data_IF_326391743417
#
_entry.id   IF_326391743417
#
_cell.length_a   1.000
_cell.length_b   1.000
_cell.length_c   1.000
_cell.angle_alpha   90.00
_cell.angle_beta   90.00
_cell.angle_gamma   90.00
#
_symmetry.space_group_name_H-M   'P 1'
#
loop_
_entity.id
_entity.type
_entity.pdbx_description
1 polymer ?
#
# COMPACT_ATOMS: atom_id res chain seq x y z
N UNK A 1 6.98 20.95 -18.51
CA UNK A 1 7.35 19.25 -18.77
C UNK A 1 9.02 19.20 -18.45
N UNK A 2 9.48 19.53 -19.65
CA UNK A 2 10.93 19.32 -19.45
C UNK A 2 11.71 19.61 -18.60
N UNK A 3 11.51 20.74 -18.02
CA UNK A 3 11.79 21.48 -16.80
C UNK A 3 11.81 20.59 -15.73
N UNK A 4 11.08 20.31 -15.30
CA UNK A 4 10.42 18.82 -14.24
C UNK A 4 11.37 17.75 -14.20
N UNK A 5 11.13 16.92 -15.86
CA UNK A 5 11.64 15.99 -16.03
C UNK A 5 12.98 15.66 -16.17
N UNK A 6 14.35 16.90 -16.41
CA UNK A 6 14.93 17.37 -16.15
C UNK A 6 15.73 17.79 -14.75
N UNK A 7 14.87 17.30 -13.92
CA UNK A 7 15.24 17.60 -12.41
C UNK A 7 14.88 16.22 -11.71
N UNK A 8 15.60 16.10 -10.56
CA UNK A 8 15.38 15.51 -9.06
C UNK A 8 15.56 15.98 -8.27
N UNK A 9 14.73 15.18 -6.93
CA UNK A 9 14.57 16.25 -5.51
C UNK A 9 15.49 16.01 -4.64
N UNK A 10 16.78 16.65 -4.46
CA UNK A 10 17.69 16.77 -3.30
C UNK A 10 17.20 16.90 -2.20
N UNK A 11 17.27 15.02 -1.42
CA UNK A 11 17.03 15.16 0.17
C UNK A 11 17.50 16.06 1.18
N UNK A 12 18.65 16.11 1.31
CA UNK A 12 19.52 16.94 1.64
C UNK A 12 19.69 18.35 1.71
N UNK A 13 19.27 18.83 0.37
CA UNK A 13 19.59 20.20 0.32
C UNK A 13 18.00 20.80 0.26
N UNK A 14 17.07 19.50 0.38
CA UNK A 14 15.36 19.52 0.22
C UNK A 14 14.88 20.73 -0.90
N UNK A 15 15.69 20.21 -1.94
CA UNK A 15 15.20 21.14 -3.24
C UNK A 15 15.08 20.42 -4.55
N UNK A 16 14.41 20.63 -5.59
CA UNK A 16 14.80 19.93 -7.12
C UNK A 16 16.36 20.96 -7.75
N UNK A 17 16.86 19.73 -8.35
CA UNK A 17 18.13 20.19 -8.92
C UNK A 17 18.07 19.59 -10.22
N UNK A 18 19.07 19.99 -10.97
CA UNK A 18 19.14 20.10 -12.18
C UNK A 18 19.74 18.01 -12.70
N UNK A 19 19.26 17.31 -13.28
CA UNK A 19 19.51 16.05 -13.68
C UNK A 19 21.33 15.68 -13.56
N UNK A 20 21.65 16.37 -14.39
CA UNK A 20 22.56 17.00 -14.86
C UNK A 20 23.65 16.44 -13.70
N UNK A 21 23.49 17.55 -12.28
CA UNK A 21 24.37 16.89 -10.81
C UNK A 21 24.04 15.76 -10.34
N UNK A 22 23.00 14.71 -10.35
CA UNK A 22 23.01 13.20 -10.02
C UNK A 22 23.70 12.39 -10.80
N UNK A 23 24.49 12.34 -12.24
CA UNK A 23 25.12 11.64 -12.77
C UNK A 23 26.67 11.37 -12.09
N UNK A 24 27.19 12.43 -11.65
CA UNK A 24 28.43 12.15 -10.96
C UNK A 24 28.52 12.01 -9.54
N UNK A 25 27.15 12.17 -8.93
CA UNK A 25 26.59 11.60 -7.38
C UNK A 25 27.09 10.16 -7.89
N UNK A 26 26.40 9.32 -8.47
CA UNK A 26 25.52 8.17 -8.53
C UNK A 26 27.13 7.75 -8.57
N UNK A 27 27.81 7.69 -10.00
CA UNK A 27 29.19 7.24 -10.29
C UNK A 27 30.68 7.47 -9.18
N UNK A 28 29.78 8.38 -8.27
CA UNK A 28 30.91 7.99 -7.01
C UNK A 28 30.55 7.41 -5.83
N UNK A 29 29.36 7.18 -6.15
CA UNK A 29 29.11 6.66 -4.94
C UNK A 29 28.58 7.26 -3.53
N UNK A 30 28.34 8.67 -4.08
CA UNK A 30 28.04 9.46 -2.87
C UNK A 30 26.28 9.62 -2.61
N UNK A 31 25.78 8.80 -3.62
CA UNK A 31 24.42 8.61 -3.61
C UNK A 31 24.21 7.42 -4.04
N UNK A 32 23.55 6.45 -3.36
CA UNK A 32 23.30 5.09 -3.72
C UNK A 32 21.95 4.97 -4.91
N UNK A 33 21.81 3.94 -5.86
CA UNK A 33 20.24 3.74 -6.45
C UNK A 33 19.31 3.21 -5.27
N UNK A 34 18.33 3.29 -5.77
CA UNK A 34 17.19 3.13 -4.84
C UNK A 34 17.30 1.74 -4.82
N UNK A 35 17.63 1.13 -5.34
CA UNK A 35 17.37 -0.60 -5.27
C UNK A 35 18.90 -1.32 -4.39
N UNK A 36 19.76 -0.33 -4.05
CA UNK A 36 21.14 -0.37 -3.18
C UNK A 36 22.08 -1.22 -4.26
N UNK A 37 21.91 -1.33 -5.62
CA UNK A 37 23.13 -1.33 -6.22
C UNK A 37 24.21 -0.31 -6.89
N UNK A 38 25.75 -1.06 -6.87
CA UNK A 38 26.43 -0.32 -7.36
C UNK A 38 26.00 0.76 -9.25
N UNK A 39 25.96 1.72 -9.07
CA UNK A 39 25.78 1.98 -10.23
C UNK A 39 26.60 1.91 -11.31
N UNK A 40 27.92 2.27 -11.19
CA UNK A 40 28.87 1.84 -11.85
C UNK A 40 29.19 -0.19 -11.94
N UNK A 41 28.23 -0.87 -11.80
CA UNK A 41 28.12 -2.10 -12.29
C UNK A 41 26.73 -2.28 -13.11
N UNK A 42 25.97 -1.32 -13.34
CA UNK A 42 24.77 -1.40 -14.58
C UNK A 42 25.42 -1.00 -15.57
N UNK A 43 24.57 -2.07 -16.21
CA UNK A 43 24.49 -1.59 -17.51
C UNK A 43 23.97 0.18 -18.14
N UNK A 44 24.30 -0.01 -19.55
CA UNK A 44 23.89 1.53 -19.99
C UNK A 44 21.94 1.54 -19.92
N UNK A 45 21.53 0.49 -20.38
CA UNK A 45 20.18 0.34 -19.94
C UNK A 45 19.28 0.63 -18.31
N UNK A 46 20.12 0.17 -17.24
CA UNK A 46 19.56 -0.15 -15.97
C UNK A 46 19.89 1.02 -15.94
N UNK A 47 21.26 2.05 -15.92
CA UNK A 47 21.98 3.02 -15.19
C UNK A 47 20.55 4.03 -15.69
N UNK A 48 19.91 4.13 -17.29
CA UNK A 48 18.69 5.24 -17.53
C UNK A 48 17.76 4.93 -16.45
N UNK A 49 16.96 3.73 -16.23
CA UNK A 49 16.39 2.84 -15.31
C UNK A 49 16.72 3.78 -14.01
N UNK A 50 18.00 3.51 -13.19
CA UNK A 50 18.50 4.30 -12.16
C UNK A 50 18.39 5.68 -11.82
N UNK A 51 18.55 5.96 -13.09
CA UNK A 51 18.34 7.84 -12.79
C UNK A 51 16.64 8.22 -12.79
N UNK A 52 16.08 7.73 -14.08
CA UNK A 52 14.68 7.66 -13.79
C UNK A 52 13.71 7.78 -12.39
N UNK A 53 14.30 6.65 -12.04
CA UNK A 53 13.66 6.44 -10.27
C UNK A 53 13.86 7.97 -9.75
N UNK A 54 14.83 8.73 -9.55
CA UNK A 54 14.93 9.78 -9.06
C UNK A 54 14.30 11.36 -9.94
N UNK A 55 13.88 10.75 -11.13
CA UNK A 55 13.47 12.05 -11.67
C UNK A 55 11.61 12.72 -11.04
N UNK A 56 12.01 13.95 -11.32
CA UNK A 56 10.59 14.38 -10.81
C UNK A 56 9.07 14.34 -11.48
N UNK A 57 9.55 13.51 -12.95
CA UNK A 57 8.60 13.24 -14.01
C UNK A 57 9.00 12.33 -14.57
N UNK A 58 8.30 10.88 -13.81
CA UNK A 58 8.30 9.61 -14.93
C UNK A 58 7.28 9.13 -15.36
N UNK A 59 7.84 7.77 -15.82
CA UNK A 59 6.43 7.19 -16.98
C UNK A 59 6.50 5.63 -15.82
N UNK A 60 5.05 5.82 -15.48
CA UNK A 60 4.20 4.39 -14.84
C UNK A 60 3.41 3.59 -15.63
N UNK A 61 2.58 2.45 -15.10
CA UNK A 61 1.85 2.21 -15.29
C UNK A 61 0.49 2.16 -14.20
N UNK A 62 -0.21 2.80 -14.79
CA UNK A 62 -1.67 3.45 -13.83
C UNK A 62 -2.86 3.22 -14.16
N UNK A 63 -4.01 2.76 -13.31
CA UNK A 63 -5.48 2.61 -13.56
C UNK A 63 -5.44 3.71 -14.02
N UNK A 64 -6.48 3.55 -14.74
CA UNK A 64 -7.44 5.01 -15.16
C UNK A 64 -8.79 4.68 -16.00
N UNK A 65 -9.59 5.33 -16.20
CA UNK A 65 -11.13 5.13 -16.44
C UNK A 65 -11.10 5.43 -18.17
N UNK A 66 -10.48 4.39 -19.23
CA UNK A 66 -10.49 4.76 -20.48
C UNK A 66 -11.87 4.21 -20.84
N UNK A 67 -12.11 5.39 -21.54
CA UNK A 67 -13.45 5.42 -22.35
C UNK A 67 -13.25 5.32 -24.11
N UNK A 68 -13.58 4.47 -24.72
CA UNK A 68 -13.35 3.77 -26.13
C UNK A 68 -14.18 4.59 -26.99
N UNK A 69 -15.38 4.99 -26.86
CA UNK A 69 -16.36 6.01 -27.39
C UNK A 69 -15.76 7.12 -27.52
N UNK A 70 -15.27 7.86 -26.83
CA UNK A 70 -14.34 9.28 -26.52
C UNK A 70 -13.29 9.17 -26.74
N UNK A 71 -12.36 7.71 -27.02
CA UNK A 71 -11.00 7.59 -27.41
C UNK A 71 -9.91 8.28 -25.93
N UNK A 72 -10.12 8.76 -25.11
CA UNK A 72 -9.56 9.19 -24.02
C UNK A 72 -9.75 8.42 -22.68
N UNK A 73 -8.55 9.16 -21.81
CA UNK A 73 -9.17 8.85 -20.36
C UNK A 73 -9.62 9.47 -19.87
N UNK A 74 -10.94 9.29 -18.72
CA UNK A 74 -11.60 10.19 -18.02
C UNK A 74 -10.94 10.22 -16.49
N UNK A 75 -12.03 11.66 -15.99
CA UNK A 75 -11.57 11.79 -14.65
C UNK A 75 -12.57 11.52 -13.99
N UNK A 76 -12.46 10.88 -12.39
CA UNK A 76 -13.63 9.66 -11.73
C UNK A 76 -14.79 11.11 -11.56
N UNK A 77 -14.51 12.15 -12.08
CA UNK A 77 -15.78 12.79 -11.84
C UNK A 77 -16.84 12.94 -13.36
N UNK A 78 -16.02 12.63 -14.30
CA UNK A 78 -16.94 12.26 -15.68
C UNK A 78 -17.58 11.06 -16.03
N UNK A 79 -17.59 10.35 -14.47
CA UNK A 79 -17.60 8.76 -15.12
C UNK A 79 -19.16 8.60 -14.01
N UNK A 80 -20.18 8.68 -14.52
CA UNK A 80 -21.76 8.56 -13.90
C UNK A 80 -21.48 7.22 -13.13
N UNK A 81 -22.78 7.41 -11.23
CA UNK A 81 -22.40 6.04 -10.94
C UNK A 81 -22.67 4.89 -11.31
N UNK A 82 -23.78 4.99 -13.22
CA UNK A 82 -23.50 3.49 -13.83
C UNK A 82 -22.38 3.08 -15.00
N UNK A 83 -21.19 3.93 -14.36
CA UNK A 83 -20.09 3.30 -15.43
C UNK A 83 -19.99 3.87 -16.85
N UNK A 84 -20.42 4.87 -16.71
CA UNK A 84 -20.80 5.82 -17.78
C UNK A 84 -19.80 6.81 -17.99
N UNK A 85 -19.51 7.52 -19.20
CA UNK A 85 -19.08 8.74 -19.38
C UNK A 85 -20.03 9.91 -19.76
N UNK A 86 -19.77 10.89 -18.49
CA UNK A 86 -21.13 11.90 -18.59
C UNK A 86 -21.49 12.49 -20.24
N UNK A 87 -20.22 12.74 -20.97
CA UNK A 87 -20.33 13.32 -22.27
C UNK A 87 -20.44 11.74 -23.14
N UNK A 88 -21.74 11.94 -24.21
CA UNK A 88 -22.19 10.56 -25.43
C UNK A 88 -22.69 9.43 -24.16
N UNK A 89 -22.82 9.32 -23.26
CA UNK A 89 -23.08 7.92 -22.21
C UNK A 89 -22.41 6.93 -22.80
N UNK A 90 -21.13 6.67 -23.03
CA UNK A 90 -20.37 5.40 -23.62
C UNK A 90 -19.41 4.80 -22.15
N UNK A 91 -19.83 3.35 -22.60
CA UNK A 91 -19.12 2.75 -21.36
C UNK A 91 -17.74 2.98 -21.07
N UNK A 92 -17.45 3.12 -19.92
CA UNK A 92 -16.19 3.42 -19.49
C UNK A 92 -15.57 1.92 -18.50
N UNK A 93 -14.20 2.03 -18.56
CA UNK A 93 -13.88 0.57 -18.49
C UNK A 93 -12.51 1.10 -17.51
N UNK A 94 -12.04 0.25 -16.65
CA UNK A 94 -10.71 0.70 -15.97
C UNK A 94 -9.40 -0.09 -16.88
N UNK A 95 -8.88 0.20 -16.79
CA UNK A 95 -7.25 0.07 -17.81
C UNK A 95 -6.44 0.48 -17.45
N UNK A 96 -5.01 -0.09 -17.17
CA UNK A 96 -3.97 -0.05 -17.04
C UNK A 96 -3.13 0.72 -18.01
N UNK A 97 -2.90 1.77 -18.13
CA UNK A 97 -2.41 2.20 -19.44
C UNK A 97 -1.10 3.23 -18.42
N UNK A 98 0.29 3.07 -19.33
CA UNK A 98 1.76 4.21 -19.28
C UNK A 98 1.08 5.45 -18.97
N UNK A 99 1.05 6.52 -18.21
CA UNK A 99 0.72 7.65 -18.26
C UNK A 99 2.29 8.53 -17.05
N UNK A 100 2.38 9.42 -17.61
CA UNK A 100 3.24 10.31 -17.00
C UNK A 100 3.20 11.35 -15.27
N UNK A 101 3.74 10.61 -14.58
CA UNK A 101 3.36 10.74 -13.11
C UNK A 101 4.29 12.25 -12.95
N UNK A 102 3.79 12.96 -11.87
CA UNK A 102 4.15 13.64 -10.82
C UNK A 102 4.86 13.70 -9.68
N UNK A 103 6.11 13.50 -8.98
CA UNK A 103 6.59 13.03 -8.06
C UNK A 103 6.59 14.12 -6.54
N UNK A 104 5.00 14.18 -7.02
CA UNK A 104 5.08 15.62 -5.35
C UNK A 104 5.39 14.96 -4.20
N UNK A 105 5.72 13.22 -3.90
CA UNK A 105 5.45 12.78 -2.91
C UNK A 105 6.98 13.32 -2.11
N UNK A 106 7.71 13.42 -3.19
CA UNK A 106 9.15 14.22 -3.15
C UNK A 106 9.17 14.88 -2.08
N UNK A 107 8.21 15.42 -1.93
CA UNK A 107 8.28 17.20 -1.16
C UNK A 107 7.82 17.37 0.08
N UNK A 108 6.63 15.65 0.54
CA UNK A 108 5.63 15.75 1.40
C UNK A 108 5.82 16.18 2.88
N UNK A 109 7.52 15.82 3.03
CA UNK A 109 7.93 16.22 4.14
C UNK A 109 8.28 17.54 4.69
N UNK A 110 8.83 18.05 3.48
CA UNK A 110 8.71 19.92 3.28
C UNK A 110 7.74 20.59 3.24
N UNK A 111 6.54 19.80 2.45
CA UNK A 111 5.01 20.52 2.29
C UNK A 111 4.59 20.73 4.22
N UNK A 112 4.88 19.31 4.92
CA UNK A 112 4.67 19.49 6.45
C UNK A 112 5.54 21.25 7.24
N UNK A 113 6.82 20.60 6.69
CA UNK A 113 7.44 21.81 7.66
C UNK A 113 7.34 23.41 7.29
N UNK A 114 7.02 23.39 6.03
CA UNK A 114 6.41 24.75 5.35
C UNK A 114 5.45 25.29 5.91
N UNK A 115 4.20 24.58 5.98
CA UNK A 115 3.04 24.91 7.11
C UNK A 115 3.80 25.84 7.92
N UNK A 116 4.65 25.10 8.36
CA UNK A 116 5.02 26.28 9.98
C UNK A 116 5.42 27.51 10.11
N UNK A 117 5.93 27.81 8.79
CA UNK A 117 6.13 29.11 7.97
C UNK A 117 4.91 29.81 7.49
N UNK A 118 3.86 29.57 7.45
CA UNK A 118 2.41 30.39 6.62
C UNK A 118 1.73 30.93 7.88
N UNK A 119 1.75 31.91 8.27
CA UNK A 119 -0.17 32.64 8.81
C UNK A 119 -1.06 32.24 7.95
N UNK A 120 -1.24 31.00 8.50
CA UNK A 120 -2.78 30.10 7.96
C UNK A 120 -3.04 29.78 9.63
N UNK A 121 -4.82 29.89 9.52
CA UNK A 121 -5.30 29.46 10.25
C UNK A 121 -4.79 27.55 11.02
N UNK A 122 -5.17 27.37 12.26
CA UNK A 122 -4.90 26.57 12.59
C UNK A 122 -5.94 25.06 11.88
N UNK A 123 -6.90 25.12 11.58
CA UNK A 123 -7.65 24.80 10.79
C UNK A 123 -7.55 24.10 9.55
N UNK A 124 -6.55 25.39 8.96
CA UNK A 124 -6.17 24.86 7.52
C UNK A 124 -5.12 24.18 7.38
N UNK A 125 -3.92 24.88 8.41
CA UNK A 125 -2.98 23.97 8.24
C UNK A 125 -3.10 22.32 9.06
N UNK A 126 -4.41 21.63 9.92
CA UNK A 126 -4.39 20.64 10.33
C UNK A 126 -5.09 20.12 9.04
N UNK A 127 -6.01 20.24 8.00
CA UNK A 127 -6.71 19.79 7.35
C UNK A 127 -5.09 19.57 6.07
N UNK A 128 -4.38 20.39 5.91
CA UNK A 128 -3.21 20.05 4.93
C UNK A 128 -2.39 19.10 5.32
N UNK A 129 -2.20 19.36 7.04
CA UNK A 129 -1.24 17.88 7.38
C UNK A 129 -2.06 16.38 7.25
N UNK A 130 -3.54 16.55 7.55
CA UNK A 130 -4.15 15.16 7.17
C UNK A 130 -4.02 14.90 5.78
N UNK A 131 -4.26 15.76 5.25
CA UNK A 131 -4.32 15.82 3.28
C UNK A 131 -3.36 14.83 3.09
N UNK A 132 -1.63 15.62 3.06
CA UNK A 132 -0.77 14.63 3.38
C UNK A 132 -0.54 13.68 3.82
N UNK A 133 -0.66 12.87 5.11
CA UNK A 133 -0.81 12.05 5.86
C UNK A 133 0.11 11.53 5.99
N UNK A 134 1.47 12.04 6.74
CA UNK A 134 2.35 11.58 7.23
C UNK A 134 2.42 10.32 8.48
N UNK A 135 2.48 8.72 8.28
CA UNK A 135 2.70 8.26 8.84
C UNK A 135 3.45 7.17 9.02
N UNK A 136 4.29 7.21 10.69
CA UNK A 136 5.38 6.39 10.61
C UNK A 136 4.77 5.28 10.86
N UNK A 137 5.64 4.24 10.64
CA UNK A 137 4.98 2.57 11.04
C UNK A 137 6.17 1.67 10.77
N UNK A 138 6.18 0.76 10.58
CA UNK A 138 6.88 -0.49 9.83
C UNK A 138 6.63 -1.21 8.73
N UNK A 139 7.40 -1.33 7.94
CA UNK A 139 7.11 -2.62 6.75
C UNK A 139 8.01 -3.65 7.65
N UNK A 140 6.48 -4.92 7.60
CA UNK A 140 6.95 -6.38 8.30
C UNK A 140 6.61 -7.51 7.46
N UNK A 141 7.65 -8.13 7.42
CA UNK A 141 7.35 -9.43 6.34
C UNK A 141 6.99 -11.06 7.13
N UNK A 142 6.11 -11.12 6.64
CA UNK A 142 5.38 -12.27 6.71
C UNK A 142 5.28 -13.65 5.76
N UNK A 143 6.00 -14.60 6.24
CA UNK A 143 6.50 -15.74 5.31
C UNK A 143 5.37 -16.50 5.29
N UNK A 144 4.99 -16.37 4.19
CA UNK A 144 3.85 -17.38 3.10
C UNK A 144 4.59 -18.20 1.62
N UNK A 145 4.59 -19.86 2.05
CA UNK A 145 4.72 -20.49 0.47
C UNK A 145 5.97 -20.04 0.06
N UNK A 146 7.26 -19.88 0.58
CA UNK A 146 8.71 -19.22 0.67
C UNK A 146 8.63 -17.97 -0.30
N UNK A 147 7.16 -16.97 -0.43
CA UNK A 147 7.83 -15.55 -0.50
C UNK A 147 7.48 -14.56 1.14
N UNK A 148 7.95 -13.95 0.70
CA UNK A 148 7.21 -12.54 2.08
C UNK A 148 6.56 -11.90 1.35
N UNK A 149 5.51 -11.65 2.28
CA UNK A 149 4.07 -10.19 2.43
C UNK A 149 4.47 -9.15 3.22
N UNK A 150 5.13 -8.50 2.78
CA UNK A 150 5.02 -7.26 3.42
C UNK A 150 4.20 -6.57 3.31
N UNK A 151 3.66 -5.93 5.16
CA UNK A 151 2.47 -5.15 5.35
C UNK A 151 3.22 -3.57 5.82
N UNK A 152 2.56 -2.32 5.52
CA UNK A 152 3.08 -1.95 6.35
C UNK A 152 1.83 -1.53 7.39
N UNK A 153 2.36 -1.25 8.51
CA UNK A 153 1.47 -0.86 9.66
C UNK A 153 2.00 0.26 10.87
N UNK A 154 0.98 0.66 10.80
CA UNK A 154 1.02 2.64 12.01
C UNK A 154 1.44 1.70 13.25
N UNK A 155 0.91 0.57 13.91
CA UNK A 155 0.92 -0.34 14.92
C UNK A 155 1.50 -1.80 15.08
N UNK A 156 2.71 -2.00 15.00
CA UNK A 156 3.61 -2.21 14.95
C UNK A 156 3.44 -3.66 16.66
N UNK A 157 3.61 -2.79 17.38
CA UNK A 157 3.63 -3.05 18.87
C UNK A 157 1.97 -4.34 18.61
N UNK A 158 0.62 -4.54 17.95
CA UNK A 158 0.01 -4.94 18.03
C UNK A 158 -0.02 -6.54 17.59
N UNK A 159 1.08 -6.54 16.62
CA UNK A 159 1.43 -7.86 15.81
C UNK A 159 1.21 -9.57 16.67
N UNK A 160 1.52 -8.95 17.43
CA UNK A 160 0.83 -10.53 18.91
C UNK A 160 -0.52 -10.91 18.67
N UNK A 161 -1.78 -9.80 18.16
CA UNK A 161 -3.04 -9.98 18.12
C UNK A 161 -3.44 -9.61 16.58
N UNK A 162 -2.49 -10.06 15.75
CA UNK A 162 -2.31 -10.91 14.21
C UNK A 162 -3.14 -11.68 14.15
N UNK A 163 -4.53 -12.03 13.51
CA UNK A 163 -5.28 -13.08 13.24
C UNK A 163 -5.43 -13.48 11.78
N UNK A 164 -5.36 -12.30 10.93
CA UNK A 164 -5.22 -12.90 9.44
C UNK A 164 -4.12 -11.96 8.66
N UNK A 165 -4.20 -12.51 7.69
CA UNK A 165 -3.54 -11.37 6.42
C UNK A 165 -4.14 -11.04 5.56
N UNK A 166 -4.46 -9.65 4.32
CA UNK A 166 -5.42 -9.60 3.35
C UNK A 166 -4.79 -8.76 2.40
N UNK A 167 -4.33 -9.69 1.02
CA UNK A 167 -4.13 -9.01 -0.25
C UNK A 167 -4.84 -8.20 -0.96
N UNK A 168 -4.82 -7.09 -1.44
CA UNK A 168 -5.73 -6.63 -2.63
C UNK A 168 -6.18 -7.73 -3.66
N UNK A 169 -7.12 -7.56 -4.49
CA UNK A 169 -7.37 -8.38 -5.45
C UNK A 169 -6.78 -8.62 -6.79
N UNK A 170 -5.94 -7.30 -6.89
CA UNK A 170 -4.88 -7.02 -8.03
C UNK A 170 -2.91 -7.39 -7.08
N UNK A 171 -3.21 -7.54 -6.63
CA UNK A 171 -1.68 -7.88 -5.89
C UNK A 171 -0.89 -9.08 -6.03
N UNK A 172 0.13 -8.88 -7.08
CA UNK A 172 1.15 -9.92 -7.79
C UNK A 172 1.16 -11.06 -6.96
N UNK A 173 0.94 -11.30 -5.76
CA UNK A 173 1.19 -12.56 -4.61
C UNK A 173 -0.03 -13.27 -4.62
N UNK A 174 -1.26 -12.33 -5.05
CA UNK A 174 -2.95 -13.87 -4.74
C UNK A 174 -2.51 -15.08 -5.73
N UNK A 175 -1.87 -14.47 -7.08
CA UNK A 175 -1.91 -15.68 -7.73
C UNK A 175 -0.59 -16.90 -7.57
N UNK A 176 0.79 -16.27 -6.71
CA UNK A 176 1.47 -16.80 -6.44
C UNK A 176 1.16 -17.66 -5.18
N UNK A 177 0.55 -17.12 -4.45
CA UNK A 177 0.25 -17.50 -3.19
C UNK A 177 -1.35 -18.80 -2.99
N UNK A 178 -1.79 -18.82 -4.29
CA UNK A 178 -3.13 -19.44 -4.57
C UNK A 178 -2.55 -21.34 -4.37
N UNK A 179 -3.22 -21.90 -3.40
CA UNK A 179 -3.40 -23.18 -2.98
C UNK A 179 -3.97 -24.14 -4.95
N UNK A 180 -2.50 -24.89 -5.07
CA UNK A 180 -2.68 -25.67 -6.26
C UNK A 180 -3.75 -26.68 -5.88
N UNK A 181 -4.31 -27.19 -4.54
CA UNK A 181 -5.52 -27.87 -4.35
C UNK A 181 -6.37 -27.60 -3.65
N UNK A 182 -8.11 -28.31 -3.90
CA UNK A 182 -8.89 -27.49 -3.36
C UNK A 182 -8.78 -27.48 -1.72
N UNK A 183 -10.10 -26.68 -1.15
CA UNK A 183 -10.23 -26.70 -0.26
C UNK A 183 -10.15 -27.87 1.03
N UNK A 184 -9.67 -27.85 2.22
CA UNK A 184 -9.62 -28.77 2.70
C UNK A 184 -11.14 -29.08 3.39
N UNK A 185 -11.44 -30.08 4.36
CA UNK A 185 -13.35 -30.14 4.41
C UNK A 185 -13.05 -29.24 5.64
N UNK A 186 -12.31 -28.66 6.45
CA UNK A 186 -12.20 -27.91 8.04
C UNK A 186 -12.21 -26.61 7.76
N UNK A 187 -11.96 -26.26 6.41
CA UNK A 187 -11.75 -24.85 6.26
C UNK A 187 -13.44 -24.36 6.11
N UNK A 188 -13.95 -23.36 6.98
CA UNK A 188 -15.14 -22.81 6.91
C UNK A 188 -15.51 -22.50 5.83
N UNK A 189 -16.82 -22.71 5.47
CA UNK A 189 -17.59 -22.50 4.25
C UNK A 189 -17.46 -20.95 3.88
N UNK A 190 -17.84 -19.74 4.79
CA UNK A 190 -18.02 -18.40 4.71
C UNK A 190 -16.54 -18.53 4.07
N UNK A 191 -15.04 -18.50 4.04
CA UNK A 191 -13.73 -18.16 3.42
C UNK A 191 -13.54 -18.63 1.97
N UNK A 192 -14.58 -19.44 1.25
CA UNK A 192 -14.45 -19.39 -0.09
C UNK A 192 -14.98 -19.60 -1.29
N UNK A 193 -16.03 -18.71 -0.96
CA UNK A 193 -16.87 -18.00 -1.95
C UNK A 193 -18.07 -19.16 -2.47
N UNK A 194 -17.99 -19.75 -1.93
CA UNK A 194 -18.68 -21.26 -2.30
C UNK A 194 -18.50 -21.93 -3.47
N UNK A 195 -16.87 -21.96 -3.81
CA UNK A 195 -16.29 -23.01 -4.61
C UNK A 195 -15.60 -23.86 -3.18
N UNK A 196 -15.28 -25.27 -4.42
CA UNK A 196 -14.19 -26.28 -3.53
C UNK A 196 -12.70 -25.85 -3.89
N UNK A 197 -12.58 -25.29 -4.70
CA UNK A 197 -11.42 -24.45 -5.56
C UNK A 197 -10.92 -23.37 -5.22
N UNK A 198 -9.71 -23.05 -4.87
CA UNK A 198 -9.06 -21.31 -4.54
C UNK A 198 -9.35 -20.67 -5.22
N UNK A 199 -8.66 -21.46 -6.92
CA UNK A 199 -9.02 -20.77 -7.90
C UNK A 199 -10.12 -19.95 -8.75
N UNK A 200 -11.25 -21.11 -8.63
CA UNK A 200 -12.50 -20.69 -8.69
C UNK A 200 -13.04 -19.61 -8.45
N UNK A 201 -12.73 -19.79 -6.73
CA UNK A 201 -13.31 -18.76 -5.72
C UNK A 201 -12.55 -17.63 -5.92
N UNK A 202 -11.76 -17.57 -6.31
CA UNK A 202 -10.64 -15.79 -6.38
C UNK A 202 -10.93 -15.47 -8.01
N UNK A 203 -11.14 -16.62 -8.92
CA UNK A 203 -11.69 -15.89 -10.53
C UNK A 203 -13.23 -15.00 -10.25
N UNK A 204 -14.01 -15.67 -9.44
CA UNK A 204 -15.60 -15.57 -9.74
C UNK A 204 -15.70 -14.30 -8.39
N UNK A 205 -14.74 -13.97 -7.55
CA UNK A 205 -14.65 -13.13 -6.70
C UNK A 205 -14.07 -11.49 -6.87
N UNK A 206 -13.11 -11.80 -8.18
CA UNK A 206 -12.52 -10.67 -8.84
C UNK A 206 -13.22 -10.34 -9.78
N UNK A 207 -13.93 -11.40 -10.72
CA UNK A 207 -15.49 -10.56 -11.39
C UNK A 207 -16.13 -9.62 -10.89
N UNK A 208 -16.85 -10.46 -9.63
CA UNK A 208 -17.94 -9.61 -8.91
C UNK A 208 -17.65 -8.23 -8.68
N UNK A 209 -16.04 -8.32 -8.39
CA UNK A 209 -15.94 -7.24 -7.92
C UNK A 209 -14.95 -5.68 -8.98
N UNK A 210 -14.98 -6.76 -10.46
CA UNK A 210 -14.65 -5.57 -11.34
C UNK A 210 -14.80 -4.56 -11.28
N UNK A 211 -16.18 -4.15 -11.60
CA UNK A 211 -17.42 -3.04 -11.78
C UNK A 211 -16.85 -1.76 -10.57
N UNK A 212 -16.53 -2.22 -9.44
CA UNK A 212 -16.40 -1.55 -8.47
C UNK A 212 -15.29 -0.35 -8.37
N UNK A 213 -15.46 0.99 -8.26
CA UNK A 213 -15.24 2.34 -7.82
C UNK A 213 -14.05 1.85 -6.81
N UNK A 214 -12.81 2.04 -6.64
CA UNK A 214 -11.90 2.10 -5.06
C UNK A 214 -12.68 3.05 -3.90
N UNK A 215 -13.87 4.11 -4.24
CA UNK A 215 -14.36 4.90 -3.43
C UNK A 215 -15.33 3.97 -3.06
N UNK A 216 -16.28 3.45 -3.71
CA UNK A 216 -16.93 2.07 -3.51
C UNK A 216 -16.52 0.76 -2.65
N UNK A 217 -15.45 0.67 -2.93
CA UNK A 217 -14.62 -0.52 -2.29
C UNK A 217 -14.64 0.02 -0.39
N UNK A 218 -13.81 0.86 -0.70
CA UNK A 218 -13.71 1.74 0.50
C UNK A 218 -14.52 1.80 1.10
N UNK A 219 -16.03 2.16 1.11
CA UNK A 219 -17.59 2.66 1.42
C UNK A 219 -18.23 1.78 1.84
N UNK A 220 -18.19 0.41 1.13
CA UNK A 220 -18.39 -0.80 1.40
C UNK A 220 -18.70 -1.55 2.68
N UNK A 221 -20.12 -1.06 3.30
CA UNK A 221 -19.91 -1.82 4.39
C UNK A 221 -20.10 -3.31 4.26
N UNK A 222 -20.39 -4.28 3.52
CA UNK A 222 -20.38 -5.44 3.39
C UNK A 222 -19.13 -6.30 3.24
N UNK A 223 -19.17 -6.46 4.39
CA UNK A 223 -17.43 -7.58 4.39
C UNK A 223 -17.12 -8.50 3.44
N UNK A 224 -16.47 -8.80 2.42
CA UNK A 224 -16.53 -9.65 1.08
C UNK A 224 -14.74 -10.01 1.05
N UNK A 225 -14.69 -11.26 1.19
CA UNK A 225 -13.02 -11.90 0.95
C UNK A 225 -12.81 -13.61 0.56
N UNK A 226 -11.69 -13.73 0.34
CA UNK A 226 -11.60 -14.81 0.03
C UNK A 226 -10.48 -15.75 0.13
N UNK A 227 -10.45 -16.72 1.06
CA UNK A 227 -9.00 -17.68 1.43
C UNK A 227 -8.63 -18.51 0.33
N UNK A 228 -6.77 -17.44 0.29
CA UNK A 228 -6.14 -18.18 -0.67
C UNK A 228 -5.74 -19.87 -0.85
N UNK A 229 -6.25 -20.61 0.59
CA UNK A 229 -5.84 -21.66 0.85
C UNK A 229 -3.94 -22.05 1.40
N UNK A 230 -3.64 -20.55 1.88
CA UNK A 230 -2.12 -20.74 2.41
C UNK A 230 -2.75 -19.90 3.50
N UNK A 231 -1.12 -19.80 4.43
CA UNK A 231 -1.06 -19.35 5.92
C UNK A 231 0.35 -18.73 5.87
N UNK A 232 0.26 -17.50 6.25
CA UNK A 232 1.08 -16.56 6.54
C UNK A 232 1.94 -16.87 7.77
N UNK A 233 3.31 -16.86 8.52
CA UNK A 233 3.89 -17.07 9.52
C UNK A 233 3.82 -15.60 9.93
N UNK A 234 3.41 -14.94 11.26
CA UNK A 234 3.60 -14.11 12.10
C UNK A 234 4.96 -14.00 12.57
N UNK A 235 5.86 -13.04 11.99
CA UNK A 235 7.57 -13.40 12.79
C UNK A 235 7.48 -12.83 13.96
N UNK A 236 6.41 -12.47 15.13
CA UNK A 236 6.86 -12.60 16.23
C UNK A 236 6.61 -13.66 16.90
N UNK A 237 5.31 -14.21 16.70
CA UNK A 237 5.28 -15.41 17.59
C UNK A 237 4.95 -16.64 16.78
N UNK A 238 5.10 -16.64 15.74
CA UNK A 238 5.39 -17.83 14.59
C UNK A 238 3.80 -18.46 14.26
N UNK A 239 2.56 -17.77 15.00
CA UNK A 239 1.47 -18.46 14.47
C UNK A 239 0.97 -18.19 13.00
N UNK A 240 0.71 -19.43 12.58
CA UNK A 240 0.16 -19.10 10.93
C UNK A 240 -1.84 -18.34 10.81
N UNK A 241 -1.65 -17.86 10.07
CA UNK A 241 -2.56 -16.44 10.09
C UNK A 241 -3.07 -17.44 7.93
N UNK A 242 -3.92 -17.37 8.32
CA UNK A 242 -5.01 -17.67 6.73
C UNK A 242 -4.46 -16.03 6.08
N UNK A 243 -4.53 -16.31 4.40
CA UNK A 243 -3.86 -15.34 3.41
C UNK A 243 -5.54 -15.27 2.67
N UNK A 244 -6.25 -14.03 2.74
CA UNK A 244 -7.48 -13.89 2.33
C UNK A 244 -7.00 -12.76 1.10
N UNK A 245 -7.86 -12.47 0.21
CA UNK A 245 -7.97 -11.37 -0.23
C UNK A 245 -9.53 -10.72 -0.62
N UNK A 246 -9.43 -9.45 -0.72
CA UNK A 246 -10.30 -8.83 -0.11
C UNK A 246 -10.70 -7.21 -0.57
N UNK A 247 -11.36 -6.69 -1.12
CA UNK A 247 -11.83 -5.57 -2.02
C UNK A 247 -11.64 -4.47 -1.02
N UNK A 248 -11.65 -3.94 0.13
CA UNK A 248 -11.26 -2.89 0.86
C UNK A 248 -9.55 -2.79 1.20
N UNK A 249 -9.14 -4.02 0.66
CA UNK A 249 -7.62 -3.53 0.63
C UNK A 249 -6.97 -2.84 -0.93
N UNK A 250 -6.45 -1.89 -0.76
CA UNK A 250 -6.74 -1.41 -2.01
C UNK A 250 -4.44 -1.15 -2.70
N UNK A 251 -4.17 -1.48 -3.50
CA UNK A 251 -2.99 -1.74 -4.39
C UNK A 251 -2.62 0.20 -3.79
N UNK A 252 -3.11 0.96 -3.96
CA UNK A 252 -2.21 2.31 -4.29
C UNK A 252 -2.49 3.05 -2.82
N UNK A 253 -2.23 2.06 -1.65
CA UNK A 253 -1.99 2.61 -0.50
C UNK A 253 -1.17 1.78 0.64
N UNK A 254 0.22 1.94 0.70
CA UNK A 254 1.03 0.85 1.76
C UNK A 254 1.65 -0.21 0.50
N UNK A 255 2.04 -1.12 0.59
CA UNK A 255 2.20 -2.12 0.26
C UNK A 255 1.35 -3.07 -0.80
N UNK A 256 -0.25 -2.72 -0.85
CA UNK A 256 -1.36 -3.62 -0.70
C UNK A 256 -1.39 -4.85 -0.20
N UNK A 257 -1.03 -4.82 1.03
CA UNK A 257 -1.05 -5.52 1.51
C UNK A 257 -1.56 -5.21 3.30
N UNK A 258 -2.16 -6.06 4.29
CA UNK A 258 -1.95 -5.77 5.56
C UNK A 258 -2.04 -6.71 6.45
N UNK A 259 -2.35 -6.40 7.45
CA UNK A 259 -2.11 -7.87 9.16
C UNK A 259 -2.82 -6.98 9.32
N UNK A 260 -4.33 -8.13 9.47
CA UNK A 260 -5.49 -7.44 10.64
C UNK A 260 -5.47 -7.88 12.23
N UNK A 261 -5.81 -7.24 13.10
CA UNK A 261 -5.78 -7.43 14.43
C UNK A 261 -7.19 -7.06 15.00
N UNK A 262 -7.68 -8.09 14.91
CA UNK A 262 -9.45 -7.91 15.18
C UNK A 262 -9.91 -6.91 16.79
N UNK A 263 -9.34 -7.53 17.36
CA UNK A 263 -9.15 -6.42 18.98
C UNK A 263 -9.10 -5.27 18.72
N UNK A 264 -8.35 -4.77 17.95
CA UNK A 264 -7.62 -3.26 17.65
C UNK A 264 -7.91 -2.40 16.61
N UNK A 265 -8.97 -2.83 15.86
CA UNK A 265 -9.24 -1.89 14.49
C UNK A 265 -10.55 -2.48 14.15
N UNK A 266 -11.55 -1.49 13.93
CA UNK A 266 -12.72 -2.10 13.85
C UNK A 266 -13.13 -2.59 12.69
N UNK A 267 -12.67 -2.18 11.19
CA UNK A 267 -12.70 -2.93 10.11
C UNK A 267 -12.32 -4.52 10.03
N UNK A 268 -11.27 -4.75 11.15
CA UNK A 268 -10.48 -6.19 11.33
C UNK A 268 -11.85 -7.11 12.25
N UNK A 269 -12.06 -6.39 13.42
CA UNK A 269 -13.25 -6.94 13.98
C UNK A 269 -14.89 -7.46 13.23
N UNK A 270 -15.01 -6.36 12.66
CA UNK A 270 -16.30 -6.72 11.67
C UNK A 270 -16.34 -7.75 10.71
N UNK A 271 -14.53 -8.00 9.89
CA UNK A 271 -14.39 -8.94 9.10
C UNK A 271 -13.92 -10.29 9.96
N UNK A 272 -13.61 -10.18 11.11
CA UNK A 272 -13.59 -11.45 11.92
C UNK A 272 -15.06 -11.92 12.30
N UNK A 273 -15.78 -11.13 12.64
CA UNK A 273 -17.35 -11.56 12.91
C UNK A 273 -17.29 -12.21 11.86
N UNK A 274 -17.76 -11.97 10.35
CA UNK A 274 -18.41 -12.54 9.33
C UNK A 274 -18.17 -13.69 8.72
N UNK A 275 -16.46 -13.20 9.02
CA UNK A 275 -15.69 -14.87 8.79
C UNK A 275 -15.77 -15.79 10.15
N UNK A 276 -15.99 -15.87 10.87
CA UNK A 276 -15.46 -16.30 12.26
C UNK A 276 -14.18 -16.41 12.45
N UNK A 277 -13.31 -15.59 12.51
CA UNK A 277 -11.71 -15.53 12.78
C UNK A 277 -11.51 -15.21 14.52
N UNK A 278 -10.40 -15.79 15.04
CA UNK A 278 -10.48 -15.49 16.22
C UNK A 278 -10.22 -14.05 16.43
N UNK A 279 -10.12 -13.93 17.80
CA UNK A 279 -9.91 -11.96 18.41
C UNK A 279 -9.64 -12.26 19.65
N UNK A 280 -8.25 -11.64 19.23
CA UNK A 280 -7.05 -11.93 20.22
C UNK A 280 -6.43 -10.51 20.99
N UNK A 281 -7.06 -10.06 22.28
CA UNK A 281 -6.79 -8.86 22.69
C UNK A 281 -5.30 -9.40 23.28
N UNK A 282 -4.73 -7.74 22.49
CA UNK A 282 -3.22 -7.88 23.02
C UNK A 282 -2.72 -6.09 23.37
N UNK A 283 -4.20 -5.44 23.68
CA UNK A 283 -4.04 -3.74 24.51
C UNK A 283 -5.09 -3.72 25.44
N UNK A 284 -4.86 -4.48 26.82
CA UNK A 284 -5.94 -4.27 27.63
C UNK A 284 -6.69 -3.28 28.13
N UNK A 285 -8.26 -3.19 28.19
CA UNK A 285 -8.96 -1.32 28.31
C UNK A 285 -10.28 -1.69 27.88
N UNK A 286 -10.62 -2.35 27.54
CA UNK A 286 -12.14 -2.73 26.71
C UNK A 286 -12.41 -3.69 26.80
N UNK A 287 -14.14 -4.32 26.51
CA UNK A 287 -14.64 -5.72 26.26
C UNK A 287 -14.22 -5.66 24.67
N UNK A 288 -13.25 -6.73 24.16
CA UNK A 288 -12.90 -7.03 22.80
C UNK A 288 -13.86 -8.37 22.67
N UNK A 289 -14.86 -8.79 23.69
CA UNK A 289 -16.19 -9.91 22.85
C UNK A 289 -16.90 -9.18 22.79
N UNK A 290 -17.17 -7.53 23.02
CA UNK A 290 -18.16 -6.60 21.73
C UNK A 290 -18.16 -5.87 21.00
N UNK A 291 -16.54 -5.34 20.73
CA UNK A 291 -16.12 -4.34 20.32
C UNK A 291 -14.99 -4.27 19.90
N UNK A 292 -14.20 -3.23 19.07
CA UNK A 292 -12.63 -3.37 18.71
C UNK A 292 -12.26 -2.57 19.64
N UNK A 293 -10.96 -2.55 20.83
CA UNK A 293 -10.48 -1.84 21.32
C UNK A 293 -9.40 -0.98 20.82
N UNK A 294 -9.71 0.46 20.01
CA UNK A 294 -9.05 1.18 19.73
C UNK A 294 -8.07 1.89 20.94
N UNK A 295 -8.42 2.58 21.63
CA UNK A 295 -7.99 3.56 22.92
C UNK A 295 -6.28 2.57 23.27
N UNK A 296 -5.80 3.68 24.32
CA UNK A 296 -4.73 3.22 25.07
C UNK A 296 -5.18 1.83 26.07
N UNK A 297 -4.19 1.54 26.49
CA UNK A 297 -3.81 0.27 27.56
C UNK A 297 -2.82 -0.14 28.01
N UNK A 298 -3.15 -1.28 28.63
CA UNK A 298 -1.77 -2.04 28.68
C UNK A 298 -1.77 -3.36 28.12
N UNK A 299 0.12 -3.16 27.74
CA UNK A 299 0.33 -4.66 26.89
C UNK A 299 -0.22 -5.87 27.91
N UNK A 300 -1.06 -6.64 27.34
CA UNK A 300 -1.48 -8.20 27.41
C UNK A 300 -1.09 -9.71 26.38
N UNK A 301 -0.14 -10.54 26.40
CA UNK A 301 -0.59 -11.20 25.01
C UNK A 301 0.33 -11.30 24.47
N UNK A 302 1.77 -9.78 24.51
CA UNK A 302 2.59 -9.62 23.80
C UNK A 302 3.97 -9.67 24.29
N UNK A 303 4.46 -11.10 24.35
CA UNK A 303 6.07 -11.56 24.48
C UNK A 303 6.06 -12.58 23.75
N UNK A 304 7.63 -13.08 23.68
CA UNK A 304 7.83 -13.78 23.07
C UNK A 304 9.53 -14.50 23.87
N UNK A 305 9.47 -16.00 23.29
CA UNK A 305 10.82 -15.99 24.32
C UNK A 305 12.56 -15.77 23.57
N UNK A 306 12.09 -14.90 22.24
CA UNK A 306 12.79 -14.06 21.29
C UNK A 306 13.53 -12.86 21.91
N UNK A 307 12.97 -12.38 23.09
CA UNK A 307 13.14 -11.58 24.15
C UNK A 307 12.48 -9.77 23.48
N UNK A 308 11.47 -9.81 22.58
CA UNK A 308 10.27 -8.92 22.55
C UNK A 308 9.33 -9.39 23.86
N UNK A 309 9.01 -8.10 24.26
CA UNK A 309 8.58 -8.27 25.47
C UNK A 309 7.81 -6.62 25.50
N UNK A 310 6.54 -6.34 25.51
CA UNK A 310 5.69 -5.30 25.19
C UNK A 310 5.22 -5.34 26.89
N UNK A 311 5.29 -5.79 27.85
CA UNK A 311 4.54 -5.73 29.52
C UNK A 311 5.07 -4.38 29.87
N UNK A 312 4.25 -3.62 29.93
CA UNK A 312 4.40 -2.33 31.18
C UNK A 312 4.68 -1.25 30.07
N UNK A 313 5.04 -1.33 28.75
CA UNK A 313 5.62 -0.14 28.05
C UNK A 313 4.47 0.53 27.63
N UNK A 314 4.72 2.08 27.32
CA UNK A 314 3.71 2.94 26.75
C UNK A 314 3.43 2.69 25.36
N UNK A 315 2.89 2.80 24.47
CA UNK A 315 2.20 2.88 22.86
C UNK A 315 3.48 3.44 22.32
N UNK A 316 4.14 4.52 22.63
CA UNK A 316 5.16 4.98 21.92
C UNK A 316 6.62 3.79 22.11
N UNK A 317 6.62 3.26 24.11
CA UNK A 317 8.15 2.27 23.70
C UNK A 317 8.15 1.24 23.26
N UNK A 318 6.57 0.93 22.91
CA UNK A 318 5.93 -0.52 22.59
C UNK A 318 6.20 -0.57 21.17
N UNK A 319 5.74 0.29 20.26
CA UNK A 319 6.23 0.61 18.72
C UNK A 319 8.03 0.64 18.64
N UNK A 320 8.36 1.54 19.18
CA UNK A 320 10.44 1.97 19.13
C UNK A 320 10.48 -0.17 19.38
N UNK A 321 10.25 -0.44 20.18
CA UNK A 321 10.72 -1.66 20.81
C UNK A 321 10.39 -3.02 19.68
N UNK A 322 8.92 -2.79 19.13
CA UNK A 322 8.73 -3.70 18.34
C UNK A 322 9.91 -3.60 17.02
N UNK A 323 9.97 -2.00 16.32
CA UNK A 323 10.38 -1.98 15.02
C UNK A 323 12.57 -2.02 15.45
N UNK A 324 12.58 -1.98 16.48
CA UNK A 324 14.00 -2.05 17.14
C UNK A 324 14.39 -3.72 16.51
N UNK A 325 13.59 -4.50 16.96
CA UNK A 325 13.78 -6.07 17.23
C UNK A 325 12.97 -6.52 15.82
N UNK A 326 12.21 -6.00 14.98
CA UNK A 326 12.15 -6.31 13.74
C UNK A 326 13.39 -6.38 12.79
N UNK A 327 13.48 -5.13 13.36
CA UNK A 327 14.67 -3.94 12.14
C UNK A 327 16.25 -5.05 12.68
N UNK A 328 15.92 -5.94 13.66
CA UNK A 328 17.42 -6.22 14.23
C UNK A 328 17.72 -8.28 13.69
N UNK A 329 16.24 -8.97 13.44
CA UNK A 329 16.06 -9.83 12.59
C UNK A 329 15.51 -9.59 11.22
N UNK A 330 15.79 -9.24 10.49
CA UNK A 330 16.05 -8.74 9.18
C UNK A 330 14.15 -9.06 8.55
N UNK A 331 13.28 -9.11 9.52
CA UNK A 331 11.71 -9.03 9.94
C UNK A 331 10.89 -7.74 9.53
N UNK A 332 11.42 -6.59 9.29
CA UNK A 332 10.94 -5.66 8.52
C UNK A 332 11.41 -4.36 9.36
N UNK A 333 11.34 -3.21 9.02
CA UNK A 333 12.15 -1.74 8.79
C UNK A 333 11.46 -0.94 9.38
N UNK A 334 11.61 0.32 9.79
CA UNK A 334 11.21 1.61 10.20
C UNK A 334 10.56 2.38 8.76
N UNK A 335 9.14 2.58 8.59
CA UNK A 335 9.07 3.52 7.50
C UNK A 335 7.55 4.23 7.89
N UNK A 336 8.30 5.49 6.75
CA UNK A 336 7.35 6.46 7.29
C UNK A 336 6.59 6.31 5.79
N UNK A 337 5.52 6.50 5.68
CA UNK A 337 4.27 6.78 4.48
C UNK A 337 3.37 7.67 4.33
N UNK A 338 3.10 8.31 3.25
CA UNK A 338 2.38 9.77 3.34
C UNK A 338 1.02 8.79 2.63
N UNK A 339 -0.13 9.34 2.45
CA UNK A 339 -1.73 9.29 1.93
C UNK A 339 -1.53 10.25 0.82
N UNK A 340 -0.74 11.85 0.52
CA UNK A 340 -0.26 12.03 -0.94
C UNK A 340 0.26 11.07 -1.61
N UNK A 341 -0.50 10.91 -2.57
CA UNK A 341 -0.04 10.12 -3.74
C UNK A 341 0.71 11.52 -5.25
N UNK A 342 1.57 10.34 -5.80
CA UNK A 342 2.05 11.18 -7.18
C UNK A 342 0.42 11.42 -7.86
N UNK A 343 0.84 12.84 -8.71
CA UNK A 343 -0.10 12.87 -9.71
C UNK A 343 0.24 12.47 -10.74
N UNK A 344 -0.81 12.60 -11.58
CA UNK A 344 -0.88 12.17 -13.36
C UNK A 344 -0.59 13.78 -13.79
N UNK A 345 0.41 13.50 -14.41
CA UNK A 345 0.63 14.63 -15.03
C UNK A 345 -0.52 15.61 -15.98
N UNK A 346 -1.11 14.61 -16.91
CA UNK A 346 -2.69 15.43 -17.37
C UNK A 346 -3.78 15.21 -16.42
N UNK A 347 -3.33 14.59 -15.44
CA UNK A 347 -4.85 14.81 -14.09
C UNK A 347 -6.02 13.82 -15.08
N UNK A 348 -5.58 13.20 -15.72
CA UNK A 348 -7.05 12.63 -16.28
C UNK A 348 -7.76 13.23 -17.20
N UNK A 349 -7.09 14.37 -17.94
CA UNK A 349 -7.52 14.98 -19.28
C UNK A 349 -6.68 14.82 -20.36
N UNK A 350 -7.39 14.83 -21.14
CA UNK A 350 -6.54 15.09 -22.63
C UNK A 350 -5.74 16.37 -22.52
N UNK A 351 -4.31 15.63 -22.82
CA UNK A 351 -3.08 16.48 -23.24
C UNK A 351 -3.32 17.13 -24.54
N UNK A 352 -3.49 18.22 -25.09
CA UNK A 352 -3.06 18.90 -26.10
C UNK A 352 -1.91 18.43 -26.93
N UNK A 353 -0.77 18.68 -26.48
CA UNK A 353 0.09 18.95 -27.23
C UNK A 353 0.91 17.58 -26.63
N UNK A 354 1.63 17.37 -27.24
CA UNK A 354 2.84 16.01 -27.13
C UNK A 354 3.84 16.20 -26.34
N UNK A 355 3.78 15.10 -25.71
CA UNK A 355 5.14 15.09 -24.31
C UNK A 355 6.38 14.90 -25.19
N UNK A 356 7.39 15.96 -24.80
CA UNK A 356 8.87 15.90 -25.99
C UNK A 356 9.64 14.85 -25.66
N UNK A 357 9.43 14.17 -25.51
CA UNK A 357 10.23 12.33 -25.64
C UNK A 357 10.33 11.75 -26.50
N UNK A 358 11.19 11.05 -27.41
CA UNK A 358 11.48 10.41 -28.06
C UNK A 358 11.67 8.97 -27.89
N UNK A 359 11.12 7.92 -28.28
CA UNK A 359 11.77 6.66 -27.77
C UNK A 359 12.65 6.23 -28.79
N UNK A 360 13.74 5.40 -28.51
CA UNK A 360 14.11 4.63 -29.51
C UNK A 360 13.23 3.19 -29.94
N UNK A 361 14.29 2.47 -30.61
CA UNK A 361 13.98 0.79 -30.78
C UNK A 361 13.41 0.30 -29.94
N UNK A 362 14.40 0.46 -28.56
CA UNK A 362 14.84 -0.15 -27.63
C UNK A 362 13.68 0.25 -26.46
N UNK A 363 12.91 1.41 -26.29
CA UNK A 363 11.36 1.70 -26.07
C UNK A 363 11.95 2.76 -25.24
#
# INVERSE_FOLDING_TARGET
FLQIYQSWFDEQQQKARPIDELYPMLESGELATKDGREYASLSEEEKDRAVDEFRLVYLSDSTVNWCPGLGTVLANEEVTADGRSERGNFPVFRKNLKQWMMRITAYSDRLLDDLELLDWPEKVKSMQRNWIGRSRGAEVDFRCEGHDITVFTTRPDTLFGAEYVVLAPEHPLVDALLSPVPYDDDVDARWTYGHEDPKEAIEAYRSDIAAKSDLERQENKEKTGVFLGSYATNPVNGKKLPVFTADYVLTGYGTGAIMAVPAHDERDYEYAQVFGLPITEVVAGGDVSSAAHTGEGTYVNSANDDGLDLTGKSKADAIATTIDWLAARELGVEKIQYKLRDWLFARQRYWGEPFPIVYDEAG
#
